data_IF_893570664653
#
_entry.id   IF_893570664653
#
_cell.length_a   1.000
_cell.length_b   1.000
_cell.length_c   1.000
_cell.angle_alpha   90.00
_cell.angle_beta   90.00
_cell.angle_gamma   90.00
#
_symmetry.space_group_name_H-M   'P 1'
#
loop_
_entity.id
_entity.type
_entity.pdbx_description
1 polymer ?
#
# COMPACT_ATOMS: atom_id res chain seq x y z
N UNK A 1 -3.80 7.70 -16.35
CA UNK A 1 -3.02 7.23 -15.43
C UNK A 1 -1.34 7.11 -16.34
N UNK A 2 -0.75 7.12 -14.56
CA UNK A 2 0.38 8.15 -15.30
C UNK A 2 1.54 6.66 -14.38
N UNK A 3 2.25 5.63 -14.94
CA UNK A 3 3.36 4.87 -14.18
C UNK A 3 4.76 5.44 -14.41
N UNK A 4 5.09 4.88 -12.91
CA UNK A 4 6.14 5.95 -12.64
C UNK A 4 7.30 4.54 -11.89
N UNK A 5 8.51 4.24 -12.44
CA UNK A 5 9.29 3.13 -12.39
C UNK A 5 10.37 3.46 -11.35
N UNK A 6 10.70 2.57 -10.28
CA UNK A 6 11.30 3.03 -8.78
C UNK A 6 12.36 1.88 -8.84
N UNK A 7 13.23 2.28 -7.78
CA UNK A 7 14.00 1.18 -7.63
C UNK A 7 13.88 -0.49 -7.48
N UNK A 8 12.01 -0.46 -6.62
CA UNK A 8 12.14 -1.35 -6.19
C UNK A 8 10.80 -2.31 -6.52
N UNK A 9 10.34 -1.10 -7.46
CA UNK A 9 9.01 -1.57 -8.46
C UNK A 9 7.90 -0.43 -9.15
N UNK A 10 7.16 -0.19 -9.32
CA UNK A 10 6.36 0.31 -10.27
C UNK A 10 5.11 0.66 -9.37
N UNK A 11 5.12 2.19 -9.55
CA UNK A 11 3.80 2.66 -9.08
C UNK A 11 2.95 3.81 -10.22
N UNK A 12 1.82 3.07 -9.83
CA UNK A 12 0.68 3.76 -11.22
C UNK A 12 -0.07 4.76 -9.70
N UNK A 13 -0.31 5.56 -10.33
CA UNK A 13 -1.04 6.90 -10.31
C UNK A 13 -3.03 6.76 -11.27
N UNK A 14 -3.66 6.05 -10.12
CA UNK A 14 -4.88 5.87 -9.96
C UNK A 14 -5.92 6.46 -10.22
N UNK A 15 -5.48 7.78 -9.21
CA UNK A 15 -6.30 9.00 -9.09
C UNK A 15 -5.12 10.18 -8.37
N UNK A 16 -5.74 11.01 -8.31
CA UNK A 16 -5.02 12.17 -7.29
C UNK A 16 -4.52 12.08 -5.95
N UNK A 17 -5.50 11.18 -5.30
CA UNK A 17 -5.47 10.69 -3.71
C UNK A 17 -5.11 8.63 -3.83
N UNK A 18 -5.15 8.74 -5.00
CA UNK A 18 -5.28 6.83 -4.97
C UNK A 18 -3.82 6.70 -6.08
N UNK A 19 -3.04 5.55 -5.15
CA UNK A 19 -2.05 5.01 -5.80
C UNK A 19 -1.83 3.26 -5.79
N UNK A 20 -1.50 2.88 -6.95
CA UNK A 20 -1.15 1.76 -7.28
C UNK A 20 0.33 1.76 -7.16
N UNK A 21 0.83 0.41 -6.19
CA UNK A 21 2.22 0.04 -6.31
C UNK A 21 2.17 -1.66 -6.42
N UNK A 22 3.24 -1.59 -7.68
CA UNK A 22 3.61 -3.35 -7.28
C UNK A 22 5.28 -3.27 -7.40
N UNK A 23 5.83 -4.70 -6.11
CA UNK A 23 7.15 -4.19 -6.20
C UNK A 23 7.41 -5.44 -7.13
N UNK A 24 8.18 -5.33 -7.20
CA UNK A 24 9.40 -6.26 -8.22
C UNK A 24 9.67 -7.19 -7.68
N UNK A 25 10.03 -8.84 -7.84
CA UNK A 25 9.69 -10.12 -7.21
C UNK A 25 11.40 -10.04 -6.99
N UNK A 26 11.12 -10.89 -5.78
CA UNK A 26 12.55 -11.07 -4.72
C UNK A 26 13.03 -9.96 -4.65
N UNK A 27 12.35 -8.76 -4.19
CA UNK A 27 13.06 -7.64 -3.97
C UNK A 27 13.03 -7.69 -2.53
N UNK A 28 13.56 -7.39 -1.65
CA UNK A 28 14.20 -7.18 -0.26
C UNK A 28 13.89 -5.61 -0.23
N UNK A 29 12.89 -5.05 -0.02
CA UNK A 29 12.42 -3.71 0.39
C UNK A 29 12.90 -3.27 1.37
N UNK A 30 14.08 -2.14 1.65
CA UNK A 30 15.12 -1.73 2.71
C UNK A 30 14.31 -0.15 2.83
N UNK A 31 15.68 0.23 3.98
CA UNK A 31 15.13 2.09 4.37
C UNK A 31 15.41 2.84 3.51
N UNK A 32 15.96 2.91 2.57
CA UNK A 32 15.93 3.94 1.82
C UNK A 32 15.01 3.56 0.70
N UNK A 33 14.98 2.58 0.18
CA UNK A 33 13.87 2.25 -0.65
C UNK A 33 12.29 2.78 -0.02
N UNK A 34 11.99 2.66 1.24
CA UNK A 34 11.09 3.92 1.93
C UNK A 34 11.12 4.97 2.04
N UNK A 35 12.69 5.78 2.44
CA UNK A 35 12.42 6.77 2.02
C UNK A 35 12.26 7.70 0.19
N UNK A 36 12.94 6.59 -0.42
CA UNK A 36 12.65 7.22 -1.95
C UNK A 36 11.24 6.93 -2.35
N UNK A 37 10.37 5.85 -1.78
CA UNK A 37 8.98 5.55 -1.95
C UNK A 37 7.77 7.21 -0.77
N UNK A 38 8.57 7.25 0.05
CA UNK A 38 7.91 8.58 0.74
C UNK A 38 7.59 9.48 0.61
N UNK A 39 9.39 10.24 -0.69
CA UNK A 39 9.13 11.15 -1.01
C UNK A 39 8.27 11.18 -2.17
N UNK A 40 8.28 10.41 -2.89
CA UNK A 40 7.91 9.77 -4.34
C UNK A 40 6.34 10.38 -3.91
N UNK A 41 5.87 9.38 -3.08
CA UNK A 41 4.08 9.86 -2.57
C UNK A 41 3.67 10.84 -2.16
N UNK A 42 4.55 11.86 -0.85
CA UNK A 42 4.35 13.09 -0.51
C UNK A 42 4.49 14.09 -1.82
N UNK A 43 5.34 13.94 -2.72
CA UNK A 43 5.59 14.80 -3.72
C UNK A 43 4.34 15.03 -5.19
N UNK A 44 3.91 13.76 -5.23
CA UNK A 44 3.12 13.32 -6.42
C UNK A 44 1.37 13.20 -6.44
N UNK A 45 1.04 12.53 -4.95
CA UNK A 45 0.02 12.73 -4.17
C UNK A 45 -0.59 13.75 -3.63
N UNK A 46 -2.33 14.21 -3.20
CA UNK A 46 -2.57 15.32 -2.50
C UNK A 46 -2.29 14.13 -1.18
N UNK A 47 -2.31 15.13 -0.34
CA UNK A 47 -2.22 14.59 0.92
C UNK A 47 -3.58 14.12 1.36
N UNK A 48 -3.55 12.94 1.96
CA UNK A 48 -4.39 11.85 2.90
C UNK A 48 -4.62 10.79 1.65
N UNK A 49 -3.68 10.27 0.96
CA UNK A 49 -4.39 9.45 -0.31
C UNK A 49 -4.38 8.08 0.36
N UNK A 50 -4.45 7.13 -0.36
CA UNK A 50 -5.44 5.81 -0.28
C UNK A 50 -3.99 5.25 -1.24
N UNK A 51 -3.64 3.99 -0.77
CA UNK A 51 -2.56 3.01 -1.48
C UNK A 51 -3.12 2.04 -1.29
N UNK A 52 -3.44 1.32 -3.15
CA UNK A 52 -3.73 0.46 -4.02
C UNK A 52 -2.06 -0.94 -3.57
N UNK A 53 -1.82 -1.40 -2.41
CA UNK A 53 -0.49 -2.64 -3.14
C UNK A 53 -1.35 -4.10 -3.33
N UNK A 54 -0.55 -4.60 -4.80
CA UNK A 54 -0.42 -5.10 -5.86
C UNK A 54 0.49 -5.75 -5.41
N UNK A 55 0.05 -6.90 -4.55
CA UNK A 55 1.28 -8.48 -4.62
C UNK A 55 1.16 -9.48 -5.39
N UNK A 56 1.57 -9.12 -6.80
CA UNK A 56 1.42 -10.04 -7.76
C UNK A 56 2.64 -10.79 -7.65
N UNK A 57 4.06 -10.23 -6.99
CA UNK A 57 4.78 -10.76 -6.75
C UNK A 57 5.56 -10.93 -5.46
N UNK A 58 6.43 -12.19 -5.60
CA UNK A 58 6.71 -12.17 -3.37
C UNK A 58 8.15 -11.51 -3.18
N UNK A 59 7.89 -10.85 -2.25
CA UNK A 59 8.93 -9.97 -1.72
C UNK A 59 8.79 -9.88 -0.77
N UNK A 60 9.99 -9.24 0.02
CA UNK A 60 10.74 -9.45 2.01
C UNK A 60 10.27 -8.01 2.08
N UNK A 61 10.84 -7.55 3.37
CA UNK A 61 10.85 -6.22 4.01
C UNK A 61 11.53 -6.62 4.77
N UNK A 62 12.66 -5.85 5.05
CA UNK A 62 13.48 -5.63 6.32
C UNK A 62 12.68 -4.99 7.50
N UNK A 63 13.18 -5.68 8.36
CA UNK A 63 13.04 -5.07 10.09
C UNK A 63 12.40 -3.56 10.12
N UNK A 64 13.51 -2.71 9.75
CA UNK A 64 13.31 -1.07 9.89
C UNK A 64 12.71 -0.89 8.76
N UNK A 65 12.15 -1.35 7.85
CA UNK A 65 11.34 -0.87 6.55
C UNK A 65 9.99 -0.99 6.97
N UNK A 66 10.13 -2.48 8.15
CA UNK A 66 8.40 -2.11 8.38
C UNK A 66 8.14 -1.56 9.47
N UNK A 67 9.10 -1.03 10.25
CA UNK A 67 8.61 0.25 11.46
C UNK A 67 8.40 1.33 10.63
N UNK A 68 8.44 1.81 9.59
CA UNK A 68 9.24 2.92 8.71
C UNK A 68 7.82 3.30 8.01
N UNK A 69 7.78 2.08 7.46
CA UNK A 69 6.67 2.31 6.37
C UNK A 69 5.33 2.26 7.31
N UNK A 70 5.59 2.23 8.64
CA UNK A 70 4.45 2.47 9.72
C UNK A 70 4.18 3.82 9.72
N UNK A 71 5.17 4.55 9.57
CA UNK A 71 4.98 6.22 9.98
C UNK A 71 4.47 7.18 9.21
N UNK A 72 4.04 6.96 8.11
CA UNK A 72 3.19 7.59 7.19
C UNK A 72 1.86 7.97 7.45
N UNK A 73 1.49 9.09 8.07
CA UNK A 73 0.47 9.49 8.76
C UNK A 73 -0.53 10.09 7.44
N UNK A 74 -0.24 10.52 6.69
CA UNK A 74 -1.00 10.79 5.14
C UNK A 74 -1.54 9.92 4.91
N UNK A 75 -1.59 8.30 4.91
CA UNK A 75 -2.35 7.52 4.28
C UNK A 75 -3.81 7.52 4.92
N UNK A 76 -4.71 7.25 4.23
CA UNK A 76 -6.06 7.18 4.64
C UNK A 76 -6.11 5.48 4.67
N UNK A 77 -6.41 4.83 3.68
CA UNK A 77 -6.42 3.73 3.92
C UNK A 77 -5.56 2.53 2.75
N UNK A 78 -5.44 1.54 3.22
CA UNK A 78 -4.92 0.92 2.32
C UNK A 78 -5.28 -0.51 1.65
N UNK A 79 -5.55 -0.67 0.77
CA UNK A 79 -6.19 -1.77 -0.20
C UNK A 79 -5.22 -2.67 -0.27
N UNK A 80 -4.66 -4.09 0.05
CA UNK A 80 -3.62 -5.57 -0.30
C UNK A 80 -4.15 -6.58 -1.42
N UNK A 81 -4.16 -6.13 -2.54
CA UNK A 81 -4.64 -7.11 -3.64
C UNK A 81 -3.43 -8.48 -3.44
N UNK A 82 -4.37 -9.87 -3.51
CA UNK A 82 -3.42 -11.12 -3.19
C UNK A 82 -4.35 -12.14 -4.12
N UNK A 83 -3.67 -12.57 -4.73
CA UNK A 83 -4.23 -13.68 -6.10
C UNK A 83 -4.08 -14.82 -5.42
N UNK A 84 -3.44 -15.48 -4.00
CA UNK A 84 -2.80 -16.88 -3.61
C UNK A 84 -3.53 -16.82 -2.54
N UNK A 85 -4.58 -17.79 -2.60
CA UNK A 85 -5.42 -18.73 -1.64
C UNK A 85 -4.74 -19.42 -0.23
N UNK A 86 -3.03 -19.30 -0.36
CA UNK A 86 -2.13 -19.51 0.82
C UNK A 86 -1.95 -18.36 1.71
N UNK A 87 -2.30 -17.23 0.98
CA UNK A 87 -1.92 -16.39 1.73
C UNK A 87 -3.00 -15.81 2.75
N UNK A 88 -4.42 -16.37 2.59
CA UNK A 88 -5.44 -16.14 3.88
C UNK A 88 -5.17 -16.65 5.22
N UNK A 89 -4.31 -17.08 5.35
CA UNK A 89 -3.58 -18.21 6.48
C UNK A 89 -2.83 -17.52 7.26
N UNK A 90 -1.59 -17.27 6.42
CA UNK A 90 -0.75 -16.22 6.92
C UNK A 90 -0.72 -14.41 7.33
N UNK A 91 -1.71 -14.04 6.65
CA UNK A 91 -2.12 -12.71 6.67
C UNK A 91 -2.68 -12.51 7.99
N UNK A 92 -4.14 -13.73 8.56
CA UNK A 92 -4.92 -13.74 9.86
C UNK A 92 -3.86 -13.92 10.93
N UNK A 93 -2.74 -13.87 10.65
CA UNK A 93 -1.66 -14.02 11.87
C UNK A 93 -1.10 -12.74 11.87
N UNK A 94 -1.10 -11.67 10.62
CA UNK A 94 -0.35 -10.45 10.84
C UNK A 94 -1.53 -9.12 11.50
N UNK A 95 -2.45 -9.68 11.01
CA UNK A 95 -3.90 -8.93 11.58
C UNK A 95 -3.92 -8.65 13.14
N UNK A 96 -3.28 -9.55 13.87
CA UNK A 96 -3.62 -9.85 15.32
C UNK A 96 -1.87 -9.00 16.14
N UNK A 97 -1.64 -7.92 15.27
CA UNK A 97 0.03 -7.83 16.16
C UNK A 97 -0.96 -5.88 16.46
N UNK A 98 -1.40 -5.31 17.64
CA UNK A 98 -1.63 -4.37 17.82
C UNK A 98 -1.00 -3.36 17.09
N UNK A 99 -0.75 -2.39 16.11
CA UNK A 99 -0.39 -1.04 15.40
C UNK A 99 -1.29 0.28 15.90
N UNK A 100 -0.32 1.17 16.84
CA UNK A 100 -0.63 2.38 17.13
C UNK A 100 -1.67 2.75 16.61
N UNK A 101 -1.31 2.33 15.23
CA UNK A 101 -2.07 3.99 14.69
C UNK A 101 -3.31 2.82 13.94
N UNK A 102 -4.80 3.96 13.56
CA UNK A 102 -5.78 2.87 13.41
C UNK A 102 -5.92 2.83 11.75
N UNK A 103 -4.85 2.17 10.89
CA UNK A 103 -4.58 1.96 9.75
C UNK A 103 -5.88 1.17 8.78
N UNK A 104 -6.94 1.49 7.95
CA UNK A 104 -7.85 1.21 7.56
C UNK A 104 -7.33 0.05 6.14
N UNK A 105 -6.90 -0.82 6.56
CA UNK A 105 -6.14 -2.17 5.42
C UNK A 105 -7.12 -2.79 5.56
N UNK A 106 -7.45 -3.38 4.54
CA UNK A 106 -8.42 -4.13 4.09
C UNK A 106 -7.81 -5.35 3.06
N UNK A 107 -7.72 -6.68 2.97
CA UNK A 107 -6.88 -7.32 1.64
C UNK A 107 -8.60 -8.23 0.31
N UNK A 108 -7.69 -8.10 -0.63
CA UNK A 108 -8.71 -8.45 -1.80
C UNK A 108 -8.11 -9.33 -2.16
N UNK A 109 -9.09 -10.23 -3.07
CA UNK A 109 -8.59 -11.72 -3.79
C UNK A 109 -8.72 -10.61 -5.48
N UNK A 110 -9.06 -9.61 -5.66
CA UNK A 110 -9.39 -8.71 -6.52
C UNK A 110 -9.08 -7.56 -6.58
N UNK A 111 -8.28 -7.03 -7.83
CA UNK A 111 -7.81 -5.69 -7.94
C UNK A 111 -8.84 -4.30 -8.33
N UNK A 112 -10.18 -4.73 -8.97
CA UNK A 112 -11.35 -3.75 -9.27
C UNK A 112 -12.15 -3.72 -7.86
N UNK A 113 -12.15 -4.65 -7.21
CA UNK A 113 -12.88 -4.49 -5.54
C UNK A 113 -12.01 -3.59 -4.61
N UNK A 114 -10.63 -3.89 -4.91
CA UNK A 114 -10.11 -3.56 -4.01
C UNK A 114 -10.15 -1.76 -4.21
N UNK A 115 -9.73 -1.51 -5.64
CA UNK A 115 -9.97 0.29 -5.66
C UNK A 115 -11.35 0.86 -5.64
N UNK A 116 -12.53 -0.48 -5.74
CA UNK A 116 -13.85 0.34 -5.56
C UNK A 116 -13.65 1.04 -3.80
N UNK A 117 -12.95 -0.03 -2.83
CA UNK A 117 -13.14 -0.07 -1.37
C UNK A 117 -12.27 1.13 -1.27
N UNK A 118 -11.34 1.53 -1.80
CA UNK A 118 -10.42 2.46 -1.88
C UNK A 118 -11.21 4.07 -2.30
N UNK A 119 -11.62 3.78 -3.30
CA UNK A 119 -12.66 5.22 -3.88
C UNK A 119 -13.72 5.34 -2.98
N UNK A 120 -14.35 4.29 -2.39
CA UNK A 120 -15.40 4.48 -1.00
C UNK A 120 -14.83 4.96 0.31
N UNK A 121 -13.04 4.77 0.50
CA UNK A 121 -12.94 4.97 1.49
C UNK A 121 -12.37 6.93 1.30
N UNK A 122 -11.78 7.05 0.48
CA UNK A 122 -11.85 8.51 0.08
C UNK A 122 -13.03 9.23 0.25
N UNK A 123 -14.34 8.85 -0.93
CA UNK A 123 -15.28 9.52 -0.42
C UNK A 123 -16.10 9.63 1.75
N UNK A 124 -15.90 8.42 1.75
CA UNK A 124 -16.85 8.63 3.24
C UNK A 124 -15.51 9.63 3.94
N UNK A 125 -14.27 9.84 3.69
CA UNK A 125 -13.15 10.68 4.33
C UNK A 125 -13.52 12.13 4.49
N UNK A 126 -14.24 12.30 2.53
CA UNK A 126 -14.68 13.79 2.17
C UNK A 126 -15.82 14.49 2.69
N UNK A 127 -16.55 13.16 3.20
CA UNK A 127 -17.95 13.63 4.28
C UNK A 127 -17.99 14.00 5.68
N UNK A 128 -16.45 13.42 6.38
CA UNK A 128 -16.21 13.61 7.39
C UNK A 128 -15.86 15.31 7.91
#
# INVERSE_FOLDING_TARGET
MITHKLSFGEITLLQEDIAEVIVNDRVEFNLEMVAEYHEFLINKMKCLFSLLINKLNSYTYTFEAQQHLATLTDINAMAVVSYSNITELTTKSLIQVPREINWKIKIFNEREVALQWLQDQQQLRLME
#
